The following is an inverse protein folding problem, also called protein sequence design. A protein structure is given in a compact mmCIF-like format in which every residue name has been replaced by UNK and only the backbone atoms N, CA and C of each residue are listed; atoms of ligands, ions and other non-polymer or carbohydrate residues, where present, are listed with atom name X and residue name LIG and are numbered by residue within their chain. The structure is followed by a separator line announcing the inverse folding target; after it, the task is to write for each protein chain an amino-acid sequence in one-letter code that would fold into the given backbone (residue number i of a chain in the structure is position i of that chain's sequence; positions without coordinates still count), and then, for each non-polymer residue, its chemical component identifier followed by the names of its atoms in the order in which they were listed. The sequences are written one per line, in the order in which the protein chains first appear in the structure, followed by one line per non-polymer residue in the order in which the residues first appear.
data_IF_708991585106
#
_entry.id   IF_708991585106
#
_cell.length_a   1.000
_cell.length_b   1.000
_cell.length_c   1.000
_cell.angle_alpha   90.00
_cell.angle_beta   90.00
_cell.angle_gamma   90.00
#
_symmetry.space_group_name_H-M   'P 1'
#
loop_
_entity.id
_entity.type
_entity.pdbx_description
1 polymer ?
#
# COMPACT_ATOMS: atom_id res chain seq x y z
N UNK A 1 -6.61 9.58 10.58
CA UNK A 1 -6.63 7.84 10.71
C UNK A 1 -5.58 7.25 11.04
N UNK A 2 -5.46 6.61 11.82
CA UNK A 2 -4.82 5.82 12.08
C UNK A 2 -4.36 4.52 11.87
N UNK A 3 -2.87 3.79 11.32
CA UNK A 3 -2.61 3.24 10.14
C UNK A 3 -3.31 2.08 10.40
N UNK A 4 -3.95 1.84 11.25
CA UNK A 4 -4.32 0.19 11.08
C UNK A 4 -6.15 0.64 10.74
N UNK A 5 -6.73 1.49 10.88
CA UNK A 5 -7.62 1.64 10.22
C UNK A 5 -7.57 1.90 8.48
N UNK A 6 -6.62 2.49 8.21
CA UNK A 6 -6.09 2.57 6.80
C UNK A 6 -5.98 1.41 5.88
N UNK A 7 -5.27 0.61 6.61
CA UNK A 7 -5.47 -1.20 6.40
C UNK A 7 -6.53 -1.58 5.88
N UNK A 8 -7.56 -1.68 7.16
CA UNK A 8 -8.75 -2.04 7.43
C UNK A 8 -9.72 -1.54 6.25
N UNK A 9 -10.11 -0.36 6.36
CA UNK A 9 -10.29 0.51 5.21
C UNK A 9 -10.15 -0.11 3.64
N UNK A 10 -9.05 0.01 3.26
CA UNK A 10 -8.39 -0.33 1.65
C UNK A 10 -8.94 -2.09 1.74
N UNK A 11 -9.04 -3.07 2.79
CA UNK A 11 -9.89 -4.04 2.96
C UNK A 11 -10.87 -4.01 2.70
N UNK A 12 -11.28 -3.82 2.91
CA UNK A 12 -13.17 -3.37 3.08
C UNK A 12 -13.62 -2.84 2.22
N UNK A 13 -12.72 -1.85 0.93
CA UNK A 13 -13.53 -0.83 -0.03
C UNK A 13 -12.81 -1.54 -1.07
N UNK A 14 -12.07 -2.98 -1.15
CA UNK A 14 -11.59 -3.47 -2.14
C UNK A 14 -10.44 -2.88 -3.16
N UNK A 15 -10.30 -3.77 -4.65
CA UNK A 15 -9.36 -3.05 -5.41
C UNK A 15 -9.85 -1.13 -6.29
N UNK A 16 -8.71 -0.65 -6.53
CA UNK A 16 -9.03 0.58 -7.25
C UNK A 16 -7.55 1.33 -7.60
N UNK A 17 -7.70 2.41 -7.74
CA UNK A 17 -7.07 3.55 -7.56
C UNK A 17 -6.65 4.73 -6.27
N UNK A 18 -5.31 4.59 -5.64
CA UNK A 18 -5.31 5.36 -4.45
C UNK A 18 -4.34 6.05 -4.32
N UNK A 19 -4.59 6.98 -3.41
CA UNK A 19 -3.56 7.89 -3.04
C UNK A 19 -2.86 8.20 -2.09
N UNK A 20 -1.93 7.32 -1.53
CA UNK A 20 -0.83 7.45 -0.74
C UNK A 20 -0.23 7.97 -0.19
N UNK A 21 -0.22 9.47 1.11
CA UNK A 21 0.51 9.63 1.61
C UNK A 21 1.51 8.67 3.18
N UNK A 22 3.22 9.56 2.25
CA UNK A 22 3.82 9.39 3.53
C UNK A 22 4.28 9.93 3.98
N UNK A 23 4.71 9.28 5.83
CA UNK A 23 5.25 10.13 6.80
C UNK A 23 7.01 11.16 6.07
N UNK A 24 6.68 12.32 6.12
CA UNK A 24 7.81 13.06 5.36
C UNK A 24 7.85 13.76 4.07
N UNK A 25 6.43 13.31 3.30
CA UNK A 25 5.84 14.30 2.42
C UNK A 25 5.60 13.46 0.97
N UNK A 26 6.06 12.39 0.32
CA UNK A 26 5.57 12.16 -0.50
C UNK A 26 4.49 11.59 -0.89
N UNK A 27 3.64 11.64 -2.16
CA UNK A 27 2.55 11.07 -2.27
C UNK A 27 2.81 10.21 -3.51
N UNK A 28 2.21 9.35 -3.40
CA UNK A 28 2.36 8.51 -3.97
C UNK A 28 0.62 7.71 -4.90
N UNK A 29 0.43 7.49 -6.02
CA UNK A 29 -0.50 7.02 -6.76
C UNK A 29 -0.42 5.33 -7.34
N UNK A 30 -1.20 5.29 -6.83
CA UNK A 30 -0.87 3.73 -6.90
C UNK A 30 -2.14 2.63 -7.42
N UNK A 31 -2.37 1.75 -7.91
CA UNK A 31 -3.76 1.20 -8.54
C UNK A 31 -3.08 0.00 -7.70
N UNK A 32 -4.34 -0.96 -7.05
CA UNK A 32 -4.09 -1.91 -5.93
C UNK A 32 -5.01 -2.95 -6.72
N UNK A 33 -4.68 -3.97 -7.17
CA UNK A 33 -5.50 -4.94 -8.11
C UNK A 33 -6.25 -5.94 -7.50
N UNK A 34 -5.21 -5.93 -6.02
CA UNK A 34 -6.01 -7.24 -4.75
C UNK A 34 -5.41 -6.70 -3.20
N UNK A 35 -6.67 -6.99 -2.68
CA UNK A 35 -6.35 -6.81 -1.34
C UNK A 35 -6.32 -7.67 -0.42
N UNK A 36 -5.65 -8.26 0.39
CA UNK A 36 -5.57 -9.30 1.41
C UNK A 36 -5.58 -9.27 2.85
N UNK A 37 -7.02 -9.39 2.99
CA UNK A 37 -6.88 -9.29 4.87
C UNK A 37 -6.82 -10.79 5.51
N UNK A 38 -5.57 -10.97 6.20
CA UNK A 38 -5.69 -12.25 6.84
C UNK A 38 -5.11 -12.10 7.91
N UNK A 39 -5.03 -13.04 9.04
CA UNK A 39 -4.67 -13.19 10.33
C UNK A 39 -2.84 -13.62 10.12
N UNK A 40 -2.76 -14.56 9.34
CA UNK A 40 -1.54 -15.06 9.44
C UNK A 40 -0.33 -13.81 8.28
N UNK A 41 -0.76 -12.97 7.98
CA UNK A 41 -0.46 -12.07 6.68
C UNK A 41 -0.44 -10.50 7.17
N UNK A 42 -1.69 -10.33 7.93
CA UNK A 42 -2.37 -8.62 8.37
C UNK A 42 -2.66 -9.00 7.28
N UNK A 43 -2.89 -7.06 6.85
CA UNK A 43 -2.97 -6.54 5.40
C UNK A 43 -1.89 -6.65 4.46
N UNK A 44 -2.33 -7.34 3.15
CA UNK A 44 -1.42 -6.94 2.28
C UNK A 44 -2.44 -6.45 0.81
N UNK A 45 -1.56 -5.61 0.02
CA UNK A 45 -2.23 -4.96 -1.17
C UNK A 45 -0.92 -4.96 -2.20
N UNK A 46 -1.11 -5.33 -2.92
CA UNK A 46 -0.21 -5.67 -4.70
C UNK A 46 -0.80 -4.52 -5.46
N UNK A 47 -0.18 -3.72 -5.38
CA UNK A 47 -0.46 -2.45 -7.04
C UNK A 47 0.25 -2.39 -7.79
N UNK A 48 0.24 -1.61 -8.72
CA UNK A 48 0.96 -1.17 -10.08
C UNK A 48 0.33 0.39 -10.78
N UNK A 49 1.37 0.75 -11.25
CA UNK A 49 1.11 2.06 -11.83
C UNK A 49 1.97 1.99 -13.13
N UNK A 50 1.61 1.59 -14.12
CA UNK A 50 1.90 1.30 -15.74
C UNK A 50 2.28 2.55 -16.32
N UNK A 51 1.80 3.66 -15.88
CA UNK A 51 2.53 5.09 -16.49
C UNK A 51 4.04 5.18 -15.96
N UNK A 52 4.12 5.06 -14.58
CA UNK A 52 5.39 5.51 -14.29
C UNK A 52 6.06 4.07 -13.79
N UNK A 53 5.91 3.15 -14.88
CA UNK A 53 6.43 1.51 -15.05
C UNK A 53 7.06 0.88 -13.37
N UNK A 54 6.03 1.17 -12.14
CA UNK A 54 6.30 0.59 -11.26
C UNK A 54 5.46 -0.01 -10.48
N UNK A 55 5.95 -1.40 -9.81
CA UNK A 55 4.76 -2.24 -8.73
C UNK A 55 5.54 -1.90 -7.72
N UNK A 56 4.00 -1.66 -6.34
CA UNK A 56 3.65 -1.22 -5.27
C UNK A 56 3.26 -2.20 -4.33
N UNK A 57 3.57 -2.33 -3.33
CA UNK A 57 3.45 -3.09 -2.26
C UNK A 57 2.90 -2.68 -0.59
N UNK A 58 1.88 -2.73 -0.66
CA UNK A 58 1.78 -2.19 1.58
C UNK A 58 1.05 -3.43 2.07
N UNK A 59 2.21 -3.30 3.23
CA UNK A 59 2.37 -4.33 3.89
C UNK A 59 1.43 -3.68 5.63
N UNK A 60 1.22 -4.29 6.20
CA UNK A 60 1.00 -3.86 7.81
C UNK A 60 2.15 -5.22 8.80
N UNK A 61 3.02 -6.19 7.98
CA UNK A 61 3.62 -7.17 8.33
C UNK A 61 2.56 -7.94 9.19
N UNK A 62 3.15 -9.10 10.02
CA UNK A 62 2.28 -9.79 10.53
C UNK A 62 1.63 -9.65 12.17
N UNK A 63 1.75 -8.58 12.48
CA UNK A 63 0.59 -8.40 13.60
C UNK A 63 -0.71 -7.39 13.15
N UNK A 64 -1.70 -7.58 13.50
CA UNK A 64 -2.79 -6.80 13.28
C UNK A 64 -1.98 -5.42 14.05
N UNK A 65 -2.47 -4.39 13.83
CA UNK A 65 -1.73 -3.21 14.12
C UNK A 65 -0.09 -2.99 14.38
N UNK A 66 0.62 -3.38 13.23
CA UNK A 66 1.70 -2.69 12.77
C UNK A 66 1.89 -1.73 12.13
N UNK A 67 3.14 -0.99 12.03
CA UNK A 67 3.35 -0.11 11.06
C UNK A 67 2.90 -0.58 9.37
N UNK A 68 2.36 0.19 8.70
CA UNK A 68 2.17 -0.30 7.16
C UNK A 68 3.64 0.78 6.89
N UNK A 69 4.08 -0.68 6.19
CA UNK A 69 5.12 -0.12 5.47
C UNK A 69 4.84 -0.55 3.62
N UNK A 70 5.17 0.56 2.79
CA UNK A 70 5.14 0.59 1.36
C UNK A 70 6.65 0.65 1.01
N UNK A 71 6.17 -0.76 -0.02
CA UNK A 71 7.66 -1.29 -1.10
C UNK A 71 7.39 -0.62 -2.29
N UNK A 72 8.31 -0.35 -3.14
CA UNK A 72 8.29 0.00 -4.46
C UNK A 72 9.58 -0.83 -5.27
N UNK A 73 9.09 -1.06 -6.77
CA UNK A 73 9.97 -1.06 -7.27
C UNK A 73 9.62 -0.67 -8.50
N UNK A 74 10.62 -0.91 -9.67
CA UNK A 74 10.47 -0.47 -11.55
C UNK A 74 10.12 -2.18 -11.96
N UNK A 75 9.02 -1.96 -12.57
CA UNK A 75 8.56 -3.02 -13.64
C UNK A 75 9.52 -4.37 -14.19
N UNK A 76 10.74 -3.55 -14.24
CA UNK A 76 12.18 -4.36 -14.96
C UNK A 76 12.90 -4.45 -13.92
N UNK A 77 13.02 -4.42 -12.25
CA UNK A 77 13.43 -4.75 -11.06
C UNK A 77 12.96 -5.69 -10.55
N UNK A 78 14.06 -6.64 -9.94
CA UNK A 78 13.16 -7.63 -9.20
C UNK A 78 13.73 -6.99 -7.44
N UNK A 79 14.32 -5.68 -7.32
CA UNK A 79 14.92 -5.51 -6.28
C UNK A 79 13.46 -4.24 -5.51
N UNK A 80 13.24 -4.66 -4.30
CA UNK A 80 12.47 -3.58 -3.51
C UNK A 80 13.46 -2.64 -2.63
N UNK A 81 12.52 -1.51 -2.96
CA UNK A 81 12.99 -0.28 -2.13
C UNK A 81 11.81 -0.37 -1.39
N UNK A 82 12.46 0.47 -0.01
CA UNK A 82 11.49 0.58 0.89
C UNK A 82 10.78 2.40 0.70
N UNK A 83 10.03 2.51 0.35
CA UNK A 83 9.38 4.39 0.33
C UNK A 83 9.14 4.64 1.32
N UNK A 84 8.79 4.20 2.74
CA UNK A 84 8.38 4.66 3.50
C UNK A 84 6.96 4.21 4.50
N UNK A 85 6.96 4.65 5.71
CA UNK A 85 5.81 4.68 6.46
C UNK A 85 4.22 5.23 6.10
N UNK A 86 3.46 4.57 5.20
CA UNK A 86 2.57 5.72 5.10
C UNK A 86 1.86 6.18 6.02
N UNK A 87 0.68 7.36 6.15
CA UNK A 87 0.14 8.11 6.95
C UNK A 87 -1.34 8.78 6.98
N UNK A 88 -1.50 8.14 6.00
CA UNK A 88 -3.00 8.46 5.25
C UNK A 88 -3.34 7.66 3.72
N UNK A 89 -4.05 7.36 3.23
CA UNK A 89 -4.68 6.44 2.27
C UNK A 89 -6.21 7.16 1.64
N UNK A 90 -6.34 7.47 0.49
CA UNK A 90 -7.53 8.02 -0.01
C UNK A 90 -8.00 7.45 -1.22
N UNK A 91 -9.05 6.56 -1.76
CA UNK A 91 -9.72 6.30 -2.62
C UNK A 91 -9.88 7.21 -3.76
N UNK A 92 -9.59 7.37 -4.80
CA UNK A 92 -9.55 8.47 -5.88
C UNK A 92 -10.74 7.89 -6.99
N UNK A 93 -12.03 8.32 -6.37
CA UNK A 93 -13.58 8.22 -7.01
C UNK A 93 -13.86 8.22 -8.51
#
# INVERSE_FOLDING_TARGET
MPLNEIATTMGEIGSGAWELRIEGGETIDAFFDEVEVSEERGFHAEGRNEERGMLYELTTGKQPGGPVRLRRRPLDSEEWEEAGAVVEAVKQG
#
